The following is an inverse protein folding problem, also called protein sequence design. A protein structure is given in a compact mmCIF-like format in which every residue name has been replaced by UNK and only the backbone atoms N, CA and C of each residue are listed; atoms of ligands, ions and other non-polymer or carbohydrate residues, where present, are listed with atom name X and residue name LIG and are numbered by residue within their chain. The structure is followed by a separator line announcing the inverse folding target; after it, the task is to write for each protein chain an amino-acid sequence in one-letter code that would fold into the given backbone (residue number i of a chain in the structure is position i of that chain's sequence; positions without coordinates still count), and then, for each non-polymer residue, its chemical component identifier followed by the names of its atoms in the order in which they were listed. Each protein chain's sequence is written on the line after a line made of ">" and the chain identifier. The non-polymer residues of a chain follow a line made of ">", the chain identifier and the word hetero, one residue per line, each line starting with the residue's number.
data_IF_015646385633
#
_entry.id   IF_015646385633
#
_cell.length_a   1.000
_cell.length_b   1.000
_cell.length_c   1.000
_cell.angle_alpha   90.00
_cell.angle_beta   90.00
_cell.angle_gamma   90.00
#
_symmetry.space_group_name_H-M   'P 1'
#
loop_
_entity.id
_entity.type
_entity.pdbx_description
1 polymer ?
#
# COMPACT_ATOMS: atom_id res chain seq x y z
N UNK A 1 -18.29 -21.81 1.39
CA UNK A 1 -17.33 -20.22 0.72
C UNK A 1 -16.23 -20.12 1.72
N UNK A 2 -15.50 -19.68 1.08
CA UNK A 2 -13.27 -19.38 1.24
C UNK A 2 -13.90 -18.06 1.78
N UNK A 3 -13.36 -17.51 2.98
CA UNK A 3 -13.46 -16.78 4.01
C UNK A 3 -11.68 -16.61 3.82
N UNK A 4 -11.31 -15.26 3.49
CA UNK A 4 -9.88 -14.52 3.28
C UNK A 4 -9.76 -13.44 3.99
N UNK A 5 -8.67 -13.41 4.78
CA UNK A 5 -8.07 -12.56 5.83
C UNK A 5 -7.45 -11.38 4.92
N UNK A 6 -8.19 -10.44 4.98
CA UNK A 6 -7.75 -9.12 3.82
C UNK A 6 -7.12 -7.71 5.31
N UNK A 7 -6.49 -7.12 4.93
CA UNK A 7 -6.03 -5.63 5.03
C UNK A 7 -6.73 -4.28 4.18
N UNK A 8 -7.31 -3.56 4.72
CA UNK A 8 -7.79 -3.08 4.50
C UNK A 8 -6.49 -1.46 4.73
N UNK A 9 -5.71 -0.90 3.63
CA UNK A 9 -5.31 -0.02 4.12
C UNK A 9 -5.39 1.52 3.63
N UNK A 10 -5.70 2.39 4.15
CA UNK A 10 -6.11 4.24 4.05
C UNK A 10 -4.97 4.39 3.32
N UNK A 11 -5.34 5.60 2.32
CA UNK A 11 -4.23 5.98 1.66
C UNK A 11 -4.99 7.23 1.31
N UNK A 12 -3.91 8.32 0.60
CA UNK A 12 -4.73 9.77 0.62
C UNK A 12 -6.21 9.77 0.16
N UNK A 13 -6.70 8.85 -0.90
CA UNK A 13 -7.81 9.16 -1.35
C UNK A 13 -8.52 8.05 -1.39
N UNK A 14 -8.14 6.89 -1.64
CA UNK A 14 -8.81 4.96 -1.32
C UNK A 14 -8.25 4.12 -0.63
N UNK A 15 -8.74 3.16 -0.47
CA UNK A 15 -8.51 2.44 0.09
C UNK A 15 -7.76 1.07 -0.39
N UNK A 16 -6.47 0.94 -0.37
CA UNK A 16 -6.20 -0.17 -0.68
C UNK A 16 -6.26 -1.79 -0.15
N UNK A 17 -6.34 -2.63 -0.49
CA UNK A 17 -7.26 -3.74 -0.39
C UNK A 17 -5.73 -5.30 -0.77
N UNK A 18 -4.97 -5.65 0.66
CA UNK A 18 -4.18 -6.25 0.39
C UNK A 18 -4.59 -7.66 1.21
N UNK A 19 -3.92 -8.87 0.08
CA UNK A 19 -3.72 -9.91 1.47
C UNK A 19 -3.33 -10.07 2.51
N UNK A 20 -4.06 -10.57 3.54
CA UNK A 20 -3.34 -10.35 4.89
C UNK A 20 -2.24 -10.94 5.04
N UNK A 21 -1.88 -12.14 4.77
CA UNK A 21 -0.34 -13.31 4.69
C UNK A 21 0.39 -12.54 3.95
N UNK A 22 0.40 -11.26 3.23
CA UNK A 22 1.46 -10.85 2.52
C UNK A 22 1.90 -9.77 3.28
N UNK A 23 1.43 -9.46 4.77
CA UNK A 23 1.70 -8.49 5.69
C UNK A 23 2.75 -9.41 6.48
N UNK A 24 3.83 -8.90 6.89
CA UNK A 24 4.84 -8.85 7.46
C UNK A 24 4.63 -8.40 9.40
N UNK A 25 4.24 -6.81 8.56
CA UNK A 25 4.58 -5.97 10.42
C UNK A 25 3.86 -4.69 10.05
N UNK A 26 3.05 -3.93 10.89
CA UNK A 26 2.60 -2.35 10.53
C UNK A 26 3.17 -1.46 11.96
N UNK A 27 4.14 -0.89 11.34
CA UNK A 27 4.88 0.12 12.33
C UNK A 27 4.00 1.37 12.62
N UNK A 28 4.71 1.93 14.17
CA UNK A 28 4.29 3.46 13.69
C UNK A 28 5.06 4.07 12.87
N UNK A 29 4.49 5.27 12.39
CA UNK A 29 5.34 6.39 11.46
C UNK A 29 6.34 6.89 12.08
N UNK A 30 7.40 6.51 11.17
CA UNK A 30 8.74 7.39 11.11
C UNK A 30 8.87 8.28 9.68
N UNK A 31 9.67 9.26 9.82
CA UNK A 31 10.36 10.23 8.41
C UNK A 31 10.98 9.03 7.76
N UNK A 32 10.94 8.93 6.67
CA UNK A 32 11.41 7.93 6.18
C UNK A 32 13.08 8.81 5.48
N UNK A 33 14.11 7.92 5.21
CA UNK A 33 15.47 8.25 5.07
C UNK A 33 14.89 9.09 3.05
N UNK A 34 15.73 9.77 2.55
CA UNK A 34 15.54 10.51 1.75
C UNK A 34 16.50 9.42 0.66
N UNK A 35 15.72 8.75 -0.31
CA UNK A 35 16.14 8.11 -1.46
C UNK A 35 16.28 8.43 -2.60
N UNK A 36 17.40 8.86 -3.99
CA UNK A 36 17.38 9.34 -5.02
C UNK A 36 16.37 7.98 -6.28
N UNK A 37 15.22 8.13 -6.43
CA UNK A 37 14.78 7.31 -7.08
C UNK A 37 13.63 8.17 -8.53
N UNK A 38 14.01 7.39 -9.21
CA UNK A 38 12.65 8.24 -10.77
C UNK A 38 11.77 7.93 -10.46
N UNK A 39 11.19 7.09 -9.35
CA UNK A 39 9.38 6.90 -9.22
C UNK A 39 9.16 7.74 -8.15
N UNK A 40 7.82 8.69 -8.76
CA UNK A 40 6.75 9.31 -7.77
C UNK A 40 6.25 8.76 -6.86
N UNK A 41 5.93 7.26 -6.67
CA UNK A 41 5.17 6.79 -5.69
C UNK A 41 6.40 6.65 -4.19
N UNK A 42 7.69 6.33 -4.28
CA UNK A 42 8.62 6.06 -3.68
C UNK A 42 9.13 7.31 -2.89
N UNK A 43 8.15 7.65 -1.94
CA UNK A 43 8.80 8.89 -1.11
C UNK A 43 9.76 8.53 0.06
N UNK A 44 10.52 7.57 0.08
CA UNK A 44 11.91 7.46 0.16
C UNK A 44 12.21 6.01 1.47
N UNK A 45 13.01 5.48 1.94
CA UNK A 45 13.36 4.25 2.58
C UNK A 45 13.60 4.29 3.66
N UNK A 46 13.11 3.19 4.48
CA UNK A 46 13.06 2.81 5.98
C UNK A 46 14.31 1.53 6.36
N UNK A 47 14.85 1.94 7.50
CA UNK A 47 16.26 0.94 7.60
C UNK A 47 15.68 0.36 8.51
N UNK A 48 15.43 -1.58 7.78
CA UNK A 48 14.70 -2.10 8.83
C UNK A 48 15.30 -3.67 8.78
N UNK A 49 16.13 -3.88 10.23
CA UNK A 49 16.83 -5.14 10.11
C UNK A 49 18.10 -5.09 9.24
N UNK A 50 18.71 -3.80 9.35
CA UNK A 50 19.74 -3.55 8.59
C UNK A 50 19.35 -3.12 7.22
N UNK A 51 18.24 -3.71 6.39
CA UNK A 51 17.88 -3.36 4.75
C UNK A 51 17.34 -2.20 4.86
N UNK A 52 17.94 -1.53 3.61
CA UNK A 52 16.85 -0.44 3.18
C UNK A 52 16.10 -0.17 2.53
N UNK A 53 14.84 -0.51 2.80
CA UNK A 53 13.75 -0.97 1.66
C UNK A 53 12.95 0.75 1.31
N UNK A 54 12.45 0.13 0.07
CA UNK A 54 12.04 1.38 -0.11
C UNK A 54 10.29 1.85 0.34
N UNK A 55 9.73 3.13 0.35
CA UNK A 55 8.86 3.33 1.36
C UNK A 55 7.58 3.85 0.03
N UNK A 56 6.58 3.84 0.02
CA UNK A 56 5.53 3.92 -0.85
C UNK A 56 4.24 4.61 -0.91
N UNK A 57 4.18 5.68 -0.96
CA UNK A 57 2.67 6.08 -1.35
C UNK A 57 1.66 6.05 -2.46
N UNK A 58 0.80 5.57 -1.89
CA UNK A 58 -0.36 5.26 -2.80
C UNK A 58 -0.86 6.63 -3.48
N UNK A 59 -1.16 6.75 -4.40
CA UNK A 59 -2.01 7.86 -4.95
C UNK A 59 -1.49 9.11 -4.50
N UNK A 60 -0.04 9.37 -4.08
CA UNK A 60 0.09 10.55 -3.80
C UNK A 60 1.33 10.78 -4.99
N UNK A 61 1.29 12.46 -5.50
CA UNK A 61 1.78 13.06 -6.62
C UNK A 61 2.85 14.25 -5.66
N UNK A 62 2.67 14.52 -4.77
CA UNK A 62 4.06 15.05 -3.73
C UNK A 62 5.12 14.51 -2.95
N UNK A 63 5.87 15.15 -2.77
CA UNK A 63 6.62 14.45 -1.96
C UNK A 63 6.77 14.69 -0.97
N UNK A 64 7.14 14.31 0.50
CA UNK A 64 6.66 14.44 1.80
C UNK A 64 6.97 16.25 2.15
N UNK A 65 8.58 16.48 1.51
CA UNK A 65 8.47 17.52 1.83
C UNK A 65 7.72 19.13 1.44
N UNK A 66 6.99 18.69 0.58
CA UNK A 66 5.57 19.52 -0.09
C UNK A 66 4.73 19.68 0.91
N UNK A 67 4.57 18.50 1.71
CA UNK A 67 3.40 18.08 2.76
C UNK A 67 3.48 18.82 3.92
N UNK A 68 3.72 19.78 4.20
CA UNK A 68 4.08 20.03 5.49
C UNK A 68 3.23 21.00 6.26
N UNK A 69 1.97 20.56 5.96
CA UNK A 69 0.43 21.07 6.92
C UNK A 69 0.45 19.66 6.95
N UNK A 70 0.39 18.44 7.05
CA UNK A 70 0.02 17.45 6.78
C UNK A 70 0.06 16.92 8.35
N UNK A 71 -1.01 16.27 8.88
CA UNK A 71 -0.74 15.88 10.10
C UNK A 71 -0.54 14.15 10.02
N UNK A 72 0.55 13.65 10.17
CA UNK A 72 0.84 12.82 10.40
C UNK A 72 0.82 11.58 11.30
N UNK A 73 0.10 11.84 12.72
CA UNK A 73 0.03 11.34 14.10
C UNK A 73 -0.60 10.23 13.81
N UNK A 74 -1.22 10.09 12.91
CA UNK A 74 -2.15 8.64 12.65
C UNK A 74 -1.77 7.77 11.56
N UNK A 75 -0.45 8.08 11.19
CA UNK A 75 -0.02 7.21 9.70
C UNK A 75 0.85 6.07 10.17
N UNK A 76 0.68 5.19 9.55
CA UNK A 76 1.40 3.90 9.98
C UNK A 76 2.34 3.26 8.57
N UNK A 77 3.30 2.59 9.03
CA UNK A 77 3.89 1.95 7.41
C UNK A 77 3.63 0.09 8.03
N UNK A 78 2.94 -0.14 6.94
CA UNK A 78 2.77 -1.29 6.43
C UNK A 78 4.12 -1.93 5.91
N UNK A 79 4.81 -3.00 6.63
CA UNK A 79 5.61 -4.13 5.58
C UNK A 79 5.02 -5.02 4.92
N UNK A 80 5.47 -4.92 3.56
CA UNK A 80 4.28 -5.84 2.80
C UNK A 80 6.07 -7.07 2.22
N UNK A 81 5.72 -8.14 2.07
CA UNK A 81 6.08 -9.44 1.53
C UNK A 81 5.58 -9.15 -0.16
N UNK A 82 7.05 -9.26 -0.90
CA UNK A 82 7.01 -8.88 -2.06
C UNK A 82 6.31 -10.60 -2.52
N UNK A 83 5.34 -10.25 -3.79
CA UNK A 83 4.74 -11.20 -4.69
C UNK A 83 5.40 -11.99 -5.51
N UNK A 84 6.93 -11.00 -6.13
CA UNK A 84 7.58 -11.39 -7.12
C UNK A 84 8.84 -11.87 -6.61
N UNK A 85 8.80 -13.24 -6.61
CA UNK A 85 10.14 -14.00 -5.93
C UNK A 85 11.76 -13.51 -6.63
N UNK A 86 11.76 -13.02 -8.09
CA UNK A 86 12.77 -12.17 -8.55
C UNK A 86 13.10 -10.94 -8.47
N UNK A 87 11.92 -10.17 -7.66
CA UNK A 87 12.23 -8.70 -7.47
C UNK A 87 13.58 -8.66 -6.86
N UNK A 88 13.56 -7.01 -6.91
CA UNK A 88 14.74 -6.64 -6.31
C UNK A 88 15.12 -6.61 -4.37
N UNK A 89 13.85 -6.67 -4.39
CA UNK A 89 13.26 -6.00 -2.84
C UNK A 89 12.20 -7.24 -2.66
N UNK A 90 12.79 -8.00 -1.45
CA UNK A 90 11.96 -9.25 -1.11
C UNK A 90 11.12 -8.86 0.21
N UNK A 91 10.91 -7.28 0.67
CA UNK A 91 10.13 -6.44 1.57
C UNK A 91 10.07 -5.11 0.70
N UNK A 92 9.10 -4.47 0.99
CA UNK A 92 8.75 -3.13 1.37
C UNK A 92 7.73 -2.47 1.95
N UNK A 93 7.86 -1.11 1.81
CA UNK A 93 6.06 -0.80 2.45
C UNK A 93 5.62 -0.09 2.04
N UNK A 94 4.77 0.21 2.78
CA UNK A 94 3.03 0.94 2.04
C UNK A 94 2.89 1.81 3.43
N UNK A 95 3.18 3.10 3.07
CA UNK A 95 2.53 4.16 3.64
C UNK A 95 0.70 4.35 4.19
N UNK A 96 0.51 4.19 5.46
CA UNK A 96 -0.99 4.21 5.21
C UNK A 96 -1.42 5.23 6.60
N UNK A 97 -2.22 6.18 5.78
CA UNK A 97 -2.66 7.43 6.16
C UNK A 97 -3.63 7.54 7.55
N UNK A 98 -4.13 6.35 7.99
CA UNK A 98 -4.96 5.51 9.31
C UNK A 98 -4.38 4.53 9.52
N UNK A 99 -5.10 4.18 10.49
CA UNK A 99 -4.42 2.38 11.56
C UNK A 99 -5.49 1.87 9.72
N UNK A 100 -4.74 0.59 9.65
CA UNK A 100 -5.21 -0.27 8.85
C UNK A 100 -5.88 -1.23 9.38
N UNK A 101 -7.03 -1.40 8.99
CA UNK A 101 -8.35 -2.43 9.60
C UNK A 101 -8.07 -4.02 8.92
N UNK A 102 -7.53 -4.92 9.52
CA UNK A 102 -7.40 -6.48 9.16
C UNK A 102 -9.24 -6.74 9.60
N UNK A 103 -9.88 -7.47 8.28
CA UNK A 103 -10.97 -8.43 8.74
C UNK A 103 -10.83 -9.27 7.76
N UNK A 104 -11.67 -10.44 8.03
CA UNK A 104 -12.38 -11.24 7.67
C UNK A 104 -13.22 -11.14 6.05
N UNK A 105 -13.28 -11.59 4.92
CA UNK A 105 -14.05 -11.19 3.91
C UNK A 105 -14.31 -12.23 3.06
N UNK A 106 -15.35 -12.67 2.35
CA UNK A 106 -15.73 -13.64 1.55
C UNK A 106 -15.35 -13.23 0.43
N UNK A 107 -15.10 -14.46 -0.58
CA UNK A 107 -14.79 -13.68 -1.95
C UNK A 107 -16.07 -13.30 -2.55
N UNK A 108 -17.20 -13.84 -2.42
CA UNK A 108 -18.51 -12.95 -2.88
C UNK A 108 -19.01 -11.59 -2.12
N UNK A 109 -18.21 -11.02 -1.31
CA UNK A 109 -18.17 -9.83 -0.91
C UNK A 109 -17.23 -8.82 -1.29
N UNK A 110 -16.64 -9.31 -2.12
CA UNK A 110 -15.44 -8.43 -2.89
C UNK A 110 -16.23 -8.57 -4.31
N UNK A 111 -16.63 -7.56 -5.11
CA UNK A 111 -17.11 -7.50 -6.17
C UNK A 111 -16.39 -6.53 -7.48
N UNK A 112 -15.57 -6.97 -8.29
CA UNK A 112 -14.93 -5.76 -8.90
C UNK A 112 -16.44 -4.60 -9.36
N UNK A 113 -15.52 -3.61 -9.38
CA UNK A 113 -16.31 -2.18 -9.98
C UNK A 113 -15.97 -1.73 -11.36
N UNK A 114 -14.51 -2.51 -11.47
CA UNK A 114 -14.10 -1.35 -12.67
C UNK A 114 -12.58 -1.77 -12.99
N UNK A 115 -12.34 -1.32 -14.16
CA UNK A 115 -10.90 -1.56 -14.41
C UNK A 115 -10.17 -0.30 -13.64
N UNK A 116 -8.95 -0.72 -13.07
CA UNK A 116 -8.35 0.34 -12.86
C UNK A 116 -7.86 1.16 -13.75
N UNK A 117 -7.76 2.48 -13.17
CA UNK A 117 -7.15 3.82 -14.18
C UNK A 117 -5.98 4.51 -14.00
N UNK A 118 -4.94 3.11 -13.26
CA UNK A 118 -3.36 3.15 -13.43
C UNK A 118 -2.91 1.65 -13.39
N UNK A 119 -1.66 2.24 -13.86
CA UNK A 119 -0.91 1.04 -14.14
C UNK A 119 -0.92 0.31 -12.91
N UNK A 120 -0.54 0.50 -11.01
CA UNK A 120 -0.18 0.34 -10.20
C UNK A 120 -1.79 -0.75 -9.70
N UNK A 121 -2.53 -0.08 -10.30
CA UNK A 121 -4.31 -0.25 -9.59
C UNK A 121 -4.82 -1.74 -11.15
N UNK A 122 -4.83 -2.51 -10.47
CA UNK A 122 -5.83 -4.37 -11.18
C UNK A 122 -7.14 -3.46 -11.34
N UNK A 123 -7.86 -3.57 -10.45
CA UNK A 123 -8.93 -2.85 -10.55
C UNK A 123 -10.00 -2.07 -9.01
N UNK A 124 -10.68 -1.38 -9.39
CA UNK A 124 -11.89 -0.90 -8.27
C UNK A 124 -12.41 -2.14 -8.13
N UNK A 125 -12.81 -2.48 -6.59
CA UNK A 125 -13.75 -3.51 -6.39
C UNK A 125 -14.88 -2.61 -4.89
N UNK A 126 -16.15 -3.08 -4.74
CA UNK A 126 -16.88 -3.20 -3.80
C UNK A 126 -16.85 -3.78 -2.18
N UNK A 127 -17.07 -3.64 -1.36
CA UNK A 127 -16.79 -4.82 -0.11
C UNK A 127 -17.78 -4.64 0.83
N UNK A 128 -18.70 -5.45 0.86
CA UNK A 128 -20.02 -5.68 1.55
C UNK A 128 -19.23 -5.38 2.97
N UNK A 129 -20.06 -3.83 3.80
CA UNK A 129 -20.08 -3.72 4.96
C UNK A 129 -19.30 -2.50 5.34
N UNK A 130 -18.58 -2.05 3.75
CA UNK A 130 -17.76 -0.85 3.73
C UNK A 130 -18.29 0.10 2.50
N UNK A 131 -18.70 0.98 3.02
CA UNK A 131 -20.26 1.69 1.52
C UNK A 131 -19.71 3.36 2.46
N UNK A 132 -18.62 3.71 3.11
CA UNK A 132 -18.16 5.28 3.52
C UNK A 132 -17.69 6.11 2.16
N UNK A 133 -17.91 5.78 0.97
CA UNK A 133 -18.25 6.49 -0.11
C UNK A 133 -16.48 6.52 -0.44
N UNK A 134 -15.57 6.29 -0.18
CA UNK A 134 -13.99 5.94 -0.86
C UNK A 134 -13.91 4.61 -1.56
N UNK A 135 -13.34 4.59 -2.67
CA UNK A 135 -13.14 3.75 -3.55
C UNK A 135 -12.38 2.51 -2.72
N UNK A 136 -12.40 1.34 -3.13
CA UNK A 136 -11.48 -0.09 -2.86
C UNK A 136 -10.83 -0.29 -4.28
N UNK A 137 -9.63 -0.23 -3.52
CA UNK A 137 -8.70 -0.48 -4.52
C UNK A 137 -8.05 -2.34 -5.07
N UNK A 138 -7.91 -2.69 -5.87
CA UNK A 138 -6.89 -3.91 -5.94
C UNK A 138 -5.67 -3.81 -6.57
N UNK A 139 -4.83 -3.69 -5.77
CA UNK A 139 -3.14 -3.15 -6.58
C UNK A 139 -3.03 -3.84 -7.61
N UNK A 140 -1.56 -3.54 -8.07
CA UNK A 140 -1.15 -4.36 -9.10
C UNK A 140 0.14 -4.53 -8.10
N UNK A 141 0.07 -5.23 -7.61
CA UNK A 141 1.83 -5.42 -6.74
C UNK A 141 3.04 -5.84 -7.69
N UNK A 142 2.61 -7.02 -8.83
CA UNK A 142 3.81 -7.21 -9.79
C UNK A 142 4.00 -6.21 -10.12
N UNK A 143 3.00 -4.95 -11.12
CA UNK A 143 3.61 -3.83 -11.34
C UNK A 143 4.39 -3.14 -10.46
N UNK A 144 4.06 -3.07 -9.68
CA UNK A 144 4.83 -1.87 -8.40
C UNK A 144 6.38 -2.27 -8.37
N UNK A 145 5.97 -3.67 -7.80
CA UNK A 145 7.57 -4.73 -7.46
C UNK A 145 8.37 -4.26 -8.53
N UNK A 146 7.97 -4.63 -9.70
CA UNK A 146 8.84 -3.99 -11.40
C UNK A 146 8.77 -2.72 -11.38
N UNK A 147 8.58 -1.86 -10.66
CA UNK A 147 8.97 -0.15 -10.76
C UNK A 147 9.93 -0.09 -9.61
N UNK A 148 9.58 -0.81 -8.67
CA UNK A 148 10.70 -0.80 -7.49
C UNK A 148 12.00 -0.79 -7.60
N UNK A 149 12.25 -2.38 -8.75
CA UNK A 149 13.19 -2.97 -8.87
C UNK A 149 13.88 -2.18 -9.85
N UNK A 150 13.53 -0.86 -11.05
CA UNK A 150 13.72 -0.38 -11.94
C UNK A 150 14.39 0.94 -11.40
N UNK A 151 14.16 1.54 -10.31
CA UNK A 151 14.35 2.80 -9.22
C UNK A 151 15.96 2.36 -8.74
#
# INVERSE_FOLDING_TARGET
>A
MNQINIMLVPTAQDYLILPAELIAHVFPYAPPLLIDSGSEYIIGGLLIQNDKIPLVDYFSNKPLAERKDEDRSNYRTVLVNAVNPQGRYRQYAILAHSEPLIMNASEDDIRPLGKGSHRYISRYVTLAGHEDGKRIVLPNLMALEAELTMS
#
